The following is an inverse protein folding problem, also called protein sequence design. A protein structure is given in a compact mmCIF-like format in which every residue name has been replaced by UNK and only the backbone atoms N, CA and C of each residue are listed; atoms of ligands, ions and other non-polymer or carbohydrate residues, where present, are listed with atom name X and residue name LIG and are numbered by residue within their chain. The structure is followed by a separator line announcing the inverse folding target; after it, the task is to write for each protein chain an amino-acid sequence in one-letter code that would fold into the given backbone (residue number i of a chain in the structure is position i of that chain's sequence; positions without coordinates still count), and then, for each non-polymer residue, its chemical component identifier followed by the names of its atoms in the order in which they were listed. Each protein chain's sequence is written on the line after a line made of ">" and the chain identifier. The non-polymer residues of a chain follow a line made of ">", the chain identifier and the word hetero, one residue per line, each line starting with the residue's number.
data_IF_038008594126
#
_entry.id   IF_038008594126
#
_cell.length_a   1.000
_cell.length_b   1.000
_cell.length_c   1.000
_cell.angle_alpha   90.00
_cell.angle_beta   90.00
_cell.angle_gamma   90.00
#
_symmetry.space_group_name_H-M   'P 1'
#
loop_
_entity.id
_entity.type
_entity.pdbx_description
1 polymer ?
#
# COMPACT_ATOMS: atom_id res chain seq x y z
N UNK A 1 52.64 -34.26 47.15
CA UNK A 1 53.72 -33.58 47.14
C UNK A 1 53.46 -32.36 46.17
N UNK A 2 52.53 -30.96 46.96
CA UNK A 2 52.31 -29.80 46.39
C UNK A 2 54.01 -28.81 45.93
N UNK A 3 54.17 -28.34 45.36
CA UNK A 3 54.49 -26.41 44.67
C UNK A 3 53.85 -25.88 44.16
N UNK A 4 53.61 -24.71 44.65
CA UNK A 4 53.03 -23.83 44.14
C UNK A 4 53.92 -22.66 43.45
N UNK A 5 52.86 -22.19 42.30
CA UNK A 5 53.15 -20.61 41.81
C UNK A 5 54.65 -19.94 40.90
N UNK A 6 54.06 -19.31 40.19
CA UNK A 6 53.90 -17.65 40.26
C UNK A 6 54.41 -17.16 38.50
N UNK A 7 53.54 -17.23 37.36
CA UNK A 7 52.72 -16.30 37.31
C UNK A 7 53.87 -14.97 36.26
N UNK A 8 52.81 -14.25 35.29
CA UNK A 8 53.39 -13.17 34.58
C UNK A 8 53.54 -13.48 33.18
N UNK A 9 52.47 -13.95 32.41
CA UNK A 9 52.57 -13.02 31.08
C UNK A 9 51.62 -12.04 30.96
N UNK A 10 51.47 -10.76 30.97
CA UNK A 10 52.16 -10.25 29.32
C UNK A 10 51.25 -10.00 28.66
N UNK A 11 51.11 -8.59 28.46
CA UNK A 11 50.41 -7.99 27.36
C UNK A 11 48.95 -7.82 27.45
N UNK A 12 48.84 -6.05 28.00
CA UNK A 12 47.81 -5.10 27.50
C UNK A 12 46.53 -5.24 26.63
N UNK A 13 45.37 -5.71 27.28
CA UNK A 13 44.73 -6.13 25.96
C UNK A 13 44.11 -4.04 25.98
N UNK A 14 43.73 -3.55 24.77
CA UNK A 14 43.28 -2.33 24.50
C UNK A 14 42.41 -2.70 23.70
N UNK A 15 41.00 -3.01 24.41
CA UNK A 15 39.90 -2.81 23.53
C UNK A 15 39.56 -2.01 22.39
N UNK A 16 39.78 -2.50 21.10
CA UNK A 16 39.15 -2.02 19.79
C UNK A 16 38.28 -2.43 19.73
N UNK A 17 36.68 -1.17 19.68
CA UNK A 17 35.89 -1.14 19.97
C UNK A 17 35.69 -2.22 18.55
N UNK A 18 34.75 -2.85 18.08
CA UNK A 18 34.04 -3.35 16.52
C UNK A 18 33.17 -2.43 16.08
N UNK A 19 33.67 -1.33 15.77
CA UNK A 19 32.58 -0.48 14.36
C UNK A 19 31.97 -1.33 14.04
N UNK A 20 30.70 -2.00 14.13
CA UNK A 20 29.77 -2.39 13.25
C UNK A 20 29.59 -1.26 11.85
N UNK A 21 29.86 -2.15 11.06
CA UNK A 21 29.76 -1.06 9.39
C UNK A 21 28.15 -1.21 9.26
N UNK A 22 27.58 -0.30 9.53
CA UNK A 22 26.21 0.08 8.77
C UNK A 22 26.27 0.29 7.42
N UNK A 23 26.54 -0.64 6.64
CA UNK A 23 26.09 -1.05 5.20
C UNK A 23 24.81 -0.21 4.92
N UNK A 24 24.85 1.28 4.95
CA UNK A 24 23.46 1.63 4.22
C UNK A 24 23.38 1.28 2.61
N UNK A 25 22.53 -0.13 2.81
CA UNK A 25 21.88 -0.20 1.50
C UNK A 25 21.49 0.28 0.56
N UNK A 26 22.50 1.31 -0.06
CA UNK A 26 21.95 1.92 -1.36
C UNK A 26 21.65 0.76 -2.68
N UNK A 27 20.18 0.15 -2.19
CA UNK A 27 19.80 -1.12 -3.32
C UNK A 27 19.14 0.24 -4.38
N UNK A 28 19.45 0.16 -5.54
CA UNK A 28 18.85 0.42 -6.78
C UNK A 28 17.19 0.57 -6.27
N UNK A 29 16.84 2.48 -5.71
CA UNK A 29 15.49 2.35 -5.84
C UNK A 29 15.12 2.60 -7.35
N UNK A 30 13.93 1.24 -7.76
CA UNK A 30 12.62 0.99 -8.35
C UNK A 30 12.01 1.51 -7.58
N UNK A 31 11.75 3.08 -8.02
CA UNK A 31 10.23 3.58 -7.04
C UNK A 31 9.20 2.69 -7.50
N UNK A 32 8.60 1.98 -6.67
CA UNK A 32 7.49 1.80 -6.95
C UNK A 32 5.84 2.91 -7.21
N UNK A 33 5.84 3.43 -8.76
CA UNK A 33 4.97 3.76 -9.09
C UNK A 33 3.41 3.63 -8.52
N UNK A 34 3.01 3.85 -7.50
CA UNK A 34 1.73 3.64 -7.39
C UNK A 34 0.55 4.08 -8.13
N UNK A 35 0.46 3.99 -9.32
CA UNK A 35 -0.70 4.80 -9.74
C UNK A 35 -2.15 4.26 -9.44
N UNK A 36 -2.94 5.26 -8.33
CA UNK A 36 -3.57 5.13 -7.85
C UNK A 36 -5.24 5.65 -8.12
N UNK A 37 -5.29 6.15 -9.56
CA UNK A 37 -5.85 6.80 -10.08
C UNK A 37 -7.18 5.78 -10.71
N UNK A 38 -8.18 5.82 -10.58
CA UNK A 38 -9.28 5.25 -11.29
C UNK A 38 -9.27 4.99 -12.75
N UNK A 39 -8.77 4.09 -13.29
CA UNK A 39 -8.90 4.50 -14.54
C UNK A 39 -10.37 3.76 -14.96
N UNK A 40 -10.71 4.61 -16.60
CA UNK A 40 -12.32 4.07 -16.59
C UNK A 40 -12.18 3.04 -17.61
N UNK A 41 -13.25 2.52 -17.29
CA UNK A 41 -13.35 1.21 -18.06
C UNK A 41 -14.64 1.08 -18.61
N UNK A 42 -15.46 0.60 -20.12
CA UNK A 42 -16.33 0.34 -20.09
C UNK A 42 -16.93 -0.75 -19.67
N UNK A 43 -16.21 -2.11 -19.12
CA UNK A 43 -16.76 -3.04 -18.33
C UNK A 43 -15.97 -3.48 -16.83
N UNK A 44 -16.76 -3.36 -16.14
CA UNK A 44 -15.94 -3.89 -14.26
C UNK A 44 -15.35 -4.97 -14.68
N UNK A 45 -13.66 -5.13 -13.73
CA UNK A 45 -13.66 -6.73 -13.50
C UNK A 45 -14.34 -7.33 -12.45
N UNK A 46 -14.67 -8.86 -12.82
CA UNK A 46 -15.43 -9.11 -11.22
C UNK A 46 -14.18 -9.72 -10.64
N UNK A 47 -14.45 -9.57 -9.40
CA UNK A 47 -13.62 -10.37 -8.51
C UNK A 47 -14.02 -9.89 -6.86
N UNK A 48 -13.30 -10.53 -6.21
CA UNK A 48 -13.85 -10.21 -4.82
C UNK A 48 -13.46 -8.92 -4.41
N UNK A 49 -13.85 -7.91 -4.13
CA UNK A 49 -13.50 -6.66 -3.74
C UNK A 49 -12.95 -6.60 -2.28
N UNK A 50 -11.94 -5.80 -1.98
CA UNK A 50 -11.40 -5.54 -0.73
C UNK A 50 -11.52 -4.05 0.21
N UNK A 51 -12.01 -3.52 -0.68
CA UNK A 51 -12.44 -1.75 -0.51
C UNK A 51 -13.55 -1.84 0.22
N UNK A 52 -13.63 -0.92 0.95
CA UNK A 52 -14.63 -0.30 2.35
C UNK A 52 -15.73 0.26 1.26
N UNK A 53 -16.78 0.40 1.51
CA UNK A 53 -17.69 1.53 0.76
C UNK A 53 -17.00 2.81 0.68
N UNK A 54 -16.57 3.42 1.95
CA UNK A 54 -15.84 4.77 2.36
C UNK A 54 -14.46 4.59 1.05
N UNK A 55 -13.47 3.64 1.40
CA UNK A 55 -12.26 3.47 -0.09
C UNK A 55 -12.93 3.70 -1.26
N UNK A 56 -13.91 2.75 -1.36
CA UNK A 56 -14.83 3.17 -2.77
C UNK A 56 -15.05 4.07 -2.91
N UNK A 57 -15.98 5.39 -2.41
CA UNK A 57 -16.65 6.81 -2.34
C UNK A 57 -14.73 7.68 -2.58
N UNK A 58 -14.43 7.37 -1.68
CA UNK A 58 -13.18 8.15 -2.16
C UNK A 58 -12.26 8.04 -3.50
N UNK A 59 -12.33 6.91 -3.47
CA UNK A 59 -11.90 6.53 -5.05
C UNK A 59 -12.28 6.89 -6.14
N UNK A 60 -14.40 7.23 -6.27
CA UNK A 60 -15.11 7.97 -6.89
C UNK A 60 -14.77 9.70 -7.02
N UNK A 61 -14.65 9.88 -5.75
CA UNK A 61 -14.22 10.99 -5.99
C UNK A 61 -13.22 11.75 -5.99
N UNK A 62 -11.90 11.45 -6.08
CA UNK A 62 -10.84 10.97 -6.50
C UNK A 62 -10.86 11.16 -8.12
N UNK A 63 -11.48 10.49 -8.94
CA UNK A 63 -11.74 10.33 -10.25
C UNK A 63 -12.79 11.18 -10.49
N UNK A 64 -12.93 12.40 -9.88
CA UNK A 64 -13.70 13.47 -10.19
C UNK A 64 -15.22 13.23 -10.03
N UNK A 65 -15.73 12.67 -9.09
CA UNK A 65 -17.33 12.30 -9.26
C UNK A 65 -17.95 12.93 -8.14
N UNK A 66 -19.20 13.50 -7.96
CA UNK A 66 -19.62 14.60 -6.86
C UNK A 66 -20.64 13.73 -6.31
N UNK A 67 -21.37 14.23 -5.55
CA UNK A 67 -22.74 13.65 -5.02
C UNK A 67 -22.58 11.90 -5.21
N UNK A 68 -21.57 11.23 -4.88
CA UNK A 68 -21.67 9.90 -4.67
C UNK A 68 -22.66 9.34 -3.48
N UNK A 69 -23.60 8.89 -4.00
CA UNK A 69 -24.76 7.84 -3.21
C UNK A 69 -24.01 6.82 -2.19
N UNK A 70 -24.93 6.43 -1.12
CA UNK A 70 -24.42 5.04 -0.63
C UNK A 70 -24.15 3.98 -1.93
N UNK A 71 -22.89 3.75 -2.06
CA UNK A 71 -22.33 2.40 -2.44
C UNK A 71 -23.01 1.07 -1.82
N UNK A 72 -23.42 0.12 -2.80
CA UNK A 72 -23.49 -1.64 -2.42
C UNK A 72 -23.01 -2.28 -3.33
N UNK A 73 -22.00 -3.29 -2.16
CA UNK A 73 -21.72 -4.26 -3.38
C UNK A 73 -22.55 -5.06 -3.99
N UNK A 74 -22.55 -5.16 -5.84
CA UNK A 74 -23.25 -6.44 -5.74
C UNK A 74 -22.46 -7.71 -5.60
N UNK A 75 -23.52 -8.89 -6.51
CA UNK A 75 -22.69 -10.09 -6.93
C UNK A 75 -21.40 -10.51 -7.17
N UNK A 76 -20.79 -9.30 -7.98
CA UNK A 76 -19.61 -9.32 -8.99
C UNK A 76 -18.68 -8.81 -7.98
N UNK A 77 -18.94 -8.58 -7.15
CA UNK A 77 -17.98 -7.63 -6.47
C UNK A 77 -17.54 -5.90 -6.74
N UNK A 78 -18.74 -5.76 -7.73
CA UNK A 78 -18.78 -3.89 -7.84
C UNK A 78 -19.50 -3.43 -6.86
N UNK A 79 -18.65 -2.09 -6.39
CA UNK A 79 -19.34 -1.63 -5.17
C UNK A 79 -20.22 -0.35 -7.01
N UNK A 80 -21.53 -0.01 -6.70
CA UNK A 80 -22.33 0.05 -7.17
C UNK A 80 -23.33 1.44 -6.73
N UNK A 81 -23.43 2.59 -6.95
CA UNK A 81 -24.26 3.78 -6.74
C UNK A 81 -24.71 4.67 -7.93
N UNK A 82 -25.10 5.74 -7.45
CA UNK A 82 -25.20 7.21 -8.25
C UNK A 82 -24.25 8.09 -8.01
N UNK A 83 -23.98 8.96 -8.93
CA UNK A 83 -23.06 10.15 -8.71
C UNK A 83 -23.12 11.07 -9.49
N UNK A 84 -22.61 12.35 -9.21
CA UNK A 84 -22.58 13.31 -10.44
C UNK A 84 -21.43 13.98 -11.00
N UNK A 85 -21.30 13.81 -12.51
CA UNK A 85 -19.82 14.07 -13.22
C UNK A 85 -20.22 14.84 -14.34
N UNK A 86 -19.83 16.41 -14.43
CA UNK A 86 -19.73 16.99 -15.28
C UNK A 86 -21.49 17.76 -15.34
N UNK A 87 -22.23 17.74 -14.09
CA UNK A 87 -23.51 18.46 -13.71
C UNK A 87 -24.33 17.24 -14.07
N UNK A 88 -23.86 16.11 -14.65
CA UNK A 88 -25.06 14.81 -15.04
C UNK A 88 -24.93 13.69 -13.80
N UNK A 89 -26.14 13.92 -13.40
CA UNK A 89 -26.73 12.16 -12.41
C UNK A 89 -26.03 10.86 -13.51
N UNK A 90 -25.43 10.22 -12.87
CA UNK A 90 -24.33 9.26 -13.60
C UNK A 90 -24.35 8.00 -12.77
N UNK A 91 -25.36 6.85 -13.60
CA UNK A 91 -24.52 5.15 -12.30
C UNK A 91 -22.98 5.06 -12.53
N UNK A 92 -22.47 4.62 -11.05
CA UNK A 92 -21.41 4.49 -11.61
C UNK A 92 -20.94 2.95 -10.76
N UNK A 93 -19.90 2.51 -10.93
CA UNK A 93 -19.29 1.21 -10.29
C UNK A 93 -17.84 0.98 -9.98
N UNK A 94 -17.26 0.77 -9.18
CA UNK A 94 -15.65 0.43 -8.78
C UNK A 94 -15.76 -1.10 -8.32
N UNK A 95 -14.92 -0.89 -9.01
CA UNK A 95 -14.51 -2.75 -9.28
C UNK A 95 -13.44 -2.84 -8.34
N UNK A 96 -13.03 -4.82 -8.06
CA UNK A 96 -11.91 -4.84 -7.22
C UNK A 96 -10.84 -4.35 -7.18
N UNK A 97 -10.04 -4.00 -9.00
CA UNK A 97 -8.62 -3.28 -9.06
C UNK A 97 -9.22 -1.63 -9.19
N UNK A 98 -10.22 -1.33 -8.46
CA UNK A 98 -9.96 -0.13 -8.65
C UNK A 98 -10.38 0.99 -9.56
N UNK A 99 -10.66 0.32 -10.62
CA UNK A 99 -11.52 0.90 -12.05
C UNK A 99 -12.50 1.27 -11.89
N UNK A 100 -13.35 2.26 -12.70
CA UNK A 100 -14.09 3.09 -12.79
C UNK A 100 -15.06 2.62 -13.94
N UNK A 101 -16.34 2.79 -13.67
CA UNK A 101 -17.56 2.63 -14.89
C UNK A 101 -18.35 3.66 -14.68
N UNK A 102 -18.67 4.24 -15.19
CA UNK A 102 -19.97 4.97 -15.62
C UNK A 102 -20.82 5.22 -16.84
N UNK A 103 -22.17 5.02 -16.51
CA UNK A 103 -23.51 4.94 -17.23
C UNK A 103 -24.41 5.72 -17.39
#
# INVERSE_FOLDING_TARGET
>A
MTIRAFMACGAMLLASSAVAQTATHAGAHNPAVKNNDAAHVAAPAKGANSFSEDQARGRLTKAGYQSVSRLAKDKDGVWRGSATKAGKKVDVGLDYKGNVTAR
#
